data_IF_536799854572
#
_entry.id   IF_536799854572
#
_cell.length_a   1.000
_cell.length_b   1.000
_cell.length_c   1.000
_cell.angle_alpha   90.00
_cell.angle_beta   90.00
_cell.angle_gamma   90.00
#
_symmetry.space_group_name_H-M   'P 1'
#
loop_
_entity.id
_entity.type
_entity.pdbx_description
1 polymer ?
#
# COMPACT_ATOMS: atom_id res chain seq x y z
N UNK A 1 30.40 18.60 -49.75
CA UNK A 1 30.61 18.69 -47.87
C UNK A 1 30.08 18.92 -46.96
N UNK A 2 29.34 19.31 -47.19
CA UNK A 2 28.74 19.95 -46.13
C UNK A 2 26.98 19.43 -45.59
N UNK A 3 26.60 18.44 -46.58
CA UNK A 3 25.67 17.98 -46.61
C UNK A 3 25.64 16.70 -45.30
N UNK A 4 27.41 16.14 -45.80
CA UNK A 4 26.94 14.79 -44.73
C UNK A 4 27.11 15.36 -43.02
N UNK A 5 27.34 16.30 -42.77
CA UNK A 5 27.42 17.23 -41.59
C UNK A 5 25.56 16.98 -40.78
N UNK A 6 24.85 17.33 -41.38
CA UNK A 6 23.51 17.24 -40.87
C UNK A 6 22.56 16.30 -40.48
N UNK A 7 22.92 15.09 -41.40
CA UNK A 7 22.46 13.88 -41.35
C UNK A 7 23.24 13.27 -40.16
N UNK A 8 24.41 13.34 -39.70
CA UNK A 8 25.19 12.97 -38.46
C UNK A 8 24.39 13.53 -37.31
N UNK A 9 24.11 14.65 -37.17
CA UNK A 9 23.70 15.38 -35.79
C UNK A 9 22.57 15.24 -35.82
N UNK A 10 21.56 14.55 -36.59
CA UNK A 10 20.46 14.09 -36.40
C UNK A 10 20.21 12.82 -35.88
N UNK A 11 21.16 11.99 -36.69
CA UNK A 11 21.71 10.88 -36.08
C UNK A 11 21.84 10.63 -34.07
N UNK A 12 22.88 11.07 -33.83
CA UNK A 12 23.14 11.39 -33.06
C UNK A 12 22.27 12.15 -31.50
N UNK A 13 21.84 13.03 -32.29
CA UNK A 13 20.38 14.22 -31.16
C UNK A 13 19.23 13.25 -31.15
N UNK A 14 18.46 12.32 -32.30
CA UNK A 14 17.92 11.00 -31.91
C UNK A 14 18.03 10.31 -30.43
N UNK A 15 19.63 9.57 -30.95
CA UNK A 15 20.08 8.68 -29.80
C UNK A 15 19.99 9.23 -28.39
N UNK A 16 20.75 10.20 -28.23
CA UNK A 16 20.69 11.09 -27.08
C UNK A 16 19.09 11.34 -26.48
N UNK A 17 18.13 11.78 -27.27
CA UNK A 17 16.68 12.18 -26.70
C UNK A 17 15.79 10.31 -26.58
N UNK A 18 16.65 9.52 -27.08
CA UNK A 18 16.54 8.29 -26.79
C UNK A 18 16.49 7.74 -25.27
N UNK A 19 17.70 7.71 -25.10
CA UNK A 19 18.51 7.56 -23.84
C UNK A 19 17.63 8.93 -22.55
N UNK A 20 17.78 10.06 -23.12
CA UNK A 20 17.45 10.96 -21.97
C UNK A 20 15.48 10.35 -21.57
N UNK A 21 15.30 10.05 -22.61
CA UNK A 21 14.10 9.30 -21.87
C UNK A 21 13.52 8.18 -21.49
N UNK A 22 14.37 7.06 -21.61
CA UNK A 22 14.63 5.92 -20.75
C UNK A 22 14.91 6.30 -19.88
N UNK A 23 15.78 7.46 -19.17
CA UNK A 23 15.91 8.10 -17.79
C UNK A 23 15.62 8.38 -17.40
N UNK A 24 14.38 9.34 -18.11
CA UNK A 24 13.11 9.98 -17.54
C UNK A 24 12.33 8.80 -16.73
N UNK A 25 12.38 8.15 -17.39
CA UNK A 25 11.22 7.21 -17.36
C UNK A 25 11.28 6.24 -16.00
N UNK A 26 12.54 5.62 -15.68
CA UNK A 26 13.28 5.14 -14.71
C UNK A 26 13.20 6.23 -13.42
N UNK A 27 13.14 7.15 -13.64
CA UNK A 27 13.36 8.27 -12.46
C UNK A 27 11.96 8.48 -11.76
N UNK A 28 11.18 9.01 -13.24
CA UNK A 28 9.57 8.77 -13.34
C UNK A 28 8.98 7.76 -12.07
N UNK A 29 9.35 6.62 -12.22
CA UNK A 29 8.98 4.88 -11.86
C UNK A 29 9.98 5.10 -10.23
N UNK A 30 10.49 5.48 -9.78
CA UNK A 30 11.05 5.68 -8.64
C UNK A 30 10.37 6.83 -8.00
N UNK A 31 10.50 7.68 -8.43
CA UNK A 31 9.30 9.03 -8.06
C UNK A 31 8.00 8.43 -7.70
N UNK A 32 7.38 8.24 -8.44
CA UNK A 32 5.74 7.54 -8.40
C UNK A 32 5.57 6.78 -7.28
N UNK A 33 7.10 5.59 -7.12
CA UNK A 33 6.38 4.63 -6.18
C UNK A 33 6.69 5.68 -4.91
N UNK A 34 8.11 6.11 -4.23
CA UNK A 34 8.69 7.28 -3.57
C UNK A 34 6.99 7.64 -3.12
N UNK A 35 6.67 9.08 -3.51
CA UNK A 35 5.45 9.30 -3.60
C UNK A 35 4.28 8.34 -2.80
N UNK A 36 4.22 7.28 -3.84
CA UNK A 36 2.96 6.93 -3.60
C UNK A 36 3.41 6.14 -2.02
N UNK A 37 4.19 5.51 -1.51
CA UNK A 37 4.99 4.95 -0.14
C UNK A 37 4.76 6.23 0.94
N UNK A 38 5.05 7.00 0.56
CA UNK A 38 4.91 8.13 1.62
C UNK A 38 3.18 8.26 1.84
N UNK A 39 2.83 8.52 0.24
CA UNK A 39 1.41 8.71 0.63
C UNK A 39 0.51 7.86 1.75
N UNK A 40 0.58 7.22 1.41
CA UNK A 40 0.55 5.42 1.61
C UNK A 40 0.32 5.55 3.50
N UNK A 41 1.93 5.93 3.76
CA UNK A 41 1.96 5.84 5.26
C UNK A 41 1.50 6.85 5.67
N UNK A 42 1.55 8.37 5.27
CA UNK A 42 0.66 9.63 5.74
C UNK A 42 -0.84 9.01 5.73
N UNK A 43 -1.15 8.52 4.97
CA UNK A 43 -3.09 8.47 5.29
C UNK A 43 -3.27 6.87 6.04
N UNK A 44 -2.40 5.87 6.08
CA UNK A 44 -2.86 4.52 6.09
C UNK A 44 -2.07 4.45 7.99
N UNK A 45 -1.42 5.30 8.48
CA UNK A 45 -0.66 5.05 9.66
C UNK A 45 -1.35 5.49 10.38
N UNK A 46 -1.48 6.63 10.54
CA UNK A 46 -2.73 8.13 11.37
C UNK A 46 -3.63 6.89 11.21
N UNK A 47 -4.91 6.32 10.49
CA UNK A 47 -5.92 5.95 10.28
C UNK A 47 -5.66 4.69 10.81
N UNK A 48 -4.91 3.42 10.86
CA UNK A 48 -4.41 2.11 11.59
C UNK A 48 -3.95 2.92 13.25
N UNK A 49 -3.44 3.66 13.44
CA UNK A 49 -2.82 4.08 14.33
C UNK A 49 -4.26 4.51 15.88
N UNK A 50 -5.19 5.14 14.51
CA UNK A 50 -6.49 6.06 15.60
C UNK A 50 -7.17 4.73 16.05
N UNK A 51 -7.67 3.72 14.67
CA UNK A 51 -8.09 2.61 15.02
C UNK A 51 -7.63 1.75 16.14
N UNK A 52 -6.45 1.21 16.17
CA UNK A 52 -5.35 0.62 17.66
C UNK A 52 -5.48 1.51 18.81
N UNK A 53 -5.57 2.83 18.20
CA UNK A 53 -5.95 3.41 19.60
C UNK A 53 -7.30 3.44 20.74
N UNK A 54 -8.50 3.40 19.62
CA UNK A 54 -10.15 3.66 19.80
C UNK A 54 -10.27 2.21 19.96
N UNK A 55 -9.89 1.35 19.46
CA UNK A 55 -11.02 -0.14 19.54
C UNK A 55 -10.28 -1.52 20.10
N UNK A 56 -8.81 -1.44 20.71
CA UNK A 56 -8.10 -2.52 21.01
C UNK A 56 -8.77 -3.78 20.33
N UNK A 57 -9.08 -4.26 19.27
CA UNK A 57 -9.42 -4.80 18.73
C UNK A 57 -9.05 -6.41 18.87
N UNK A 58 -7.42 -6.26 19.23
CA UNK A 58 -6.40 -6.97 19.69
C UNK A 58 -6.59 -7.44 21.22
N UNK A 59 -7.07 -6.80 22.27
CA UNK A 59 -7.39 -6.84 23.60
C UNK A 59 -5.86 -7.25 24.34
N UNK A 60 -4.59 -6.53 23.90
CA UNK A 60 -3.51 -6.49 24.25
C UNK A 60 -2.88 -5.56 25.43
N UNK A 61 -3.50 -4.58 25.24
CA UNK A 61 -4.02 -3.39 27.15
C UNK A 61 -4.11 -4.15 28.05
N UNK A 62 -3.45 -3.81 28.90
CA UNK A 62 -2.78 -4.71 30.27
C UNK A 62 -4.22 -4.81 31.03
N UNK A 63 -5.16 -4.39 30.95
CA UNK A 63 -6.41 -4.34 31.62
C UNK A 63 -7.51 -5.15 31.32
N UNK A 64 -7.57 -6.21 30.04
CA UNK A 64 -8.19 -6.98 29.50
C UNK A 64 -7.55 -8.46 30.02
N UNK A 65 -8.76 -9.62 30.53
CA UNK A 65 -8.53 -10.86 30.88
C UNK A 65 -7.50 -11.10 29.95
N UNK A 66 -6.79 -12.36 30.94
CA UNK A 66 -5.88 -13.21 29.11
C UNK A 66 -6.61 -14.49 29.49
N UNK A 67 -6.46 -14.73 28.19
CA UNK A 67 -7.15 -15.98 28.39
C UNK A 67 -8.01 -16.35 27.40
N UNK A 68 -8.91 -17.25 27.52
CA UNK A 68 -10.00 -17.49 27.02
C UNK A 68 -11.39 -17.05 26.83
N UNK A 69 -11.68 -16.17 26.25
CA UNK A 69 -12.33 -14.75 26.65
C UNK A 69 -14.23 -15.49 27.00
N UNK A 70 -14.88 -15.28 27.57
CA UNK A 70 -15.81 -15.47 28.31
C UNK A 70 -17.19 -15.25 26.67
N UNK A 71 -17.87 -15.95 26.22
CA UNK A 71 -18.58 -15.58 25.13
C UNK A 71 -19.82 -14.78 25.79
N UNK A 72 -19.79 -14.04 25.54
CA UNK A 72 -21.42 -13.34 26.00
C UNK A 72 -22.29 -14.23 25.67
N UNK A 73 -23.62 -14.32 26.62
CA UNK A 73 -24.65 -15.29 26.34
C UNK A 73 -25.52 -14.86 25.15
N UNK A 74 -24.79 -14.67 24.02
CA UNK A 74 -25.80 -13.96 22.69
C UNK A 74 -27.02 -15.33 23.01
N UNK A 75 -27.72 -14.79 22.87
CA UNK A 75 -29.59 -15.83 22.58
C UNK A 75 -29.10 -16.55 21.53
N UNK A 76 -28.44 -16.96 20.59
CA UNK A 76 -28.22 -18.05 19.50
C UNK A 76 -27.69 -19.31 20.22
N UNK A 77 -27.16 -19.33 21.87
CA UNK A 77 -26.73 -20.29 22.19
C UNK A 77 -27.95 -20.92 22.34
N UNK A 78 -29.22 -20.61 21.81
CA UNK A 78 -30.36 -22.01 22.06
C UNK A 78 -29.94 -23.52 21.04
N UNK A 79 -30.95 -24.48 22.33
CA UNK A 79 -30.66 -25.33 21.43
C UNK A 79 -31.16 -25.64 19.69
N UNK A 80 -32.08 -24.71 19.66
CA UNK A 80 -32.73 -24.57 18.55
C UNK A 80 -31.79 -24.45 17.35
N UNK A 81 -30.38 -23.29 17.92
CA UNK A 81 -29.88 -23.08 16.52
C UNK A 81 -28.64 -24.17 16.27
N UNK A 82 -28.42 -25.02 16.96
CA UNK A 82 -27.65 -25.54 17.23
C UNK A 82 -27.91 -27.21 16.39
N UNK A 83 -29.44 -27.56 16.12
CA UNK A 83 -29.85 -28.59 15.44
C UNK A 83 -30.21 -28.17 14.63
N UNK A 84 -29.98 -26.85 13.78
CA UNK A 84 -30.17 -26.67 12.09
C UNK A 84 -28.79 -25.98 11.42
N UNK A 85 -27.78 -26.69 12.55
CA UNK A 85 -26.51 -27.14 11.76
C UNK A 85 -25.96 -28.56 10.59
N UNK A 86 -26.87 -29.13 11.38
CA UNK A 86 -26.80 -31.07 10.40
C UNK A 86 -27.85 -31.12 9.94
#
# INVERSE_FOLDING_TARGET
MAENNEQTKTGVLRRLWEGWKRLGKKIGDFQARLLLIIFYYVVLAPFALAVRWGSDPLGIKAGRPRGWTPRGESEAASLATAIRQF
#
